data_IF_924201926343
#
_entry.id   IF_924201926343
#
_cell.length_a   1.000
_cell.length_b   1.000
_cell.length_c   1.000
_cell.angle_alpha   90.00
_cell.angle_beta   90.00
_cell.angle_gamma   90.00
#
_symmetry.space_group_name_H-M   'P 1'
#
loop_
_entity.id
_entity.type
_entity.pdbx_description
1 polymer ?
#
# COMPACT_ATOMS: atom_id res chain seq x y z
N UNK A 1 1.43 20.75 8.99
CA UNK A 1 1.52 19.88 9.44
C UNK A 1 0.73 18.78 10.06
N UNK A 2 0.47 18.15 9.85
CA UNK A 2 -0.88 17.27 10.15
C UNK A 2 -0.27 16.76 11.90
N UNK A 3 -0.98 15.93 12.35
CA UNK A 3 -0.77 14.96 13.23
C UNK A 3 0.39 13.94 12.85
N UNK A 4 0.71 13.34 13.57
CA UNK A 4 1.63 12.32 13.26
C UNK A 4 1.19 10.82 13.83
N UNK A 5 1.21 10.08 12.73
CA UNK A 5 0.67 8.71 13.02
C UNK A 5 1.68 7.74 13.70
N UNK A 6 0.81 7.21 15.03
CA UNK A 6 1.94 6.52 15.65
C UNK A 6 2.46 5.36 14.82
N UNK A 7 3.46 4.96 15.12
CA UNK A 7 4.35 3.64 14.34
C UNK A 7 3.78 2.31 14.82
N UNK A 8 2.74 2.20 15.96
CA UNK A 8 2.35 0.95 15.59
C UNK A 8 0.64 1.20 14.99
N UNK A 9 0.34 1.96 14.60
CA UNK A 9 -0.98 2.37 13.42
C UNK A 9 -0.40 2.24 12.32
N UNK A 10 1.03 1.99 11.70
CA UNK A 10 1.99 1.94 10.42
C UNK A 10 2.01 0.44 10.98
N UNK A 11 2.16 -0.25 11.48
CA UNK A 11 2.69 -1.62 11.41
C UNK A 11 1.38 -2.35 11.79
N UNK A 12 0.22 -2.06 11.95
CA UNK A 12 -0.96 -2.48 12.30
C UNK A 12 -1.75 -2.08 10.74
N UNK A 13 -1.42 -1.35 9.68
CA UNK A 13 -1.80 -1.17 8.63
C UNK A 13 -0.92 -2.18 7.40
N UNK A 14 0.29 -2.20 7.85
CA UNK A 14 0.76 -2.88 6.82
C UNK A 14 0.74 -4.63 7.08
N UNK A 15 0.35 -4.63 8.10
CA UNK A 15 0.41 -6.54 8.53
C UNK A 15 -1.39 -6.48 7.63
N UNK A 16 -2.03 -5.74 8.02
CA UNK A 16 -4.05 -5.88 7.19
C UNK A 16 -3.43 -5.74 6.20
N UNK A 17 -2.87 -4.57 5.43
CA UNK A 17 -3.11 -4.27 4.25
C UNK A 17 -2.50 -5.26 3.43
N UNK A 18 -3.26 -6.11 2.68
CA UNK A 18 -2.02 -7.25 2.23
C UNK A 18 -1.86 -6.62 0.73
N UNK A 19 -0.62 -6.92 0.20
CA UNK A 19 0.05 -6.28 -1.12
C UNK A 19 -0.85 -6.73 -2.67
N UNK A 20 -1.33 -7.64 -2.16
CA UNK A 20 -2.04 -8.25 -3.31
C UNK A 20 -3.24 -8.16 -3.21
N UNK A 21 -3.82 -8.00 -2.14
CA UNK A 21 -5.58 -7.06 -2.47
C UNK A 21 -5.13 -5.86 -2.87
N UNK A 22 -4.32 -4.56 -2.43
CA UNK A 22 -4.40 -3.17 -2.65
C UNK A 22 -3.65 -3.20 -3.92
N UNK A 23 -2.70 -3.68 -4.70
CA UNK A 23 -2.63 -3.48 -5.68
C UNK A 23 -3.39 -4.22 -6.66
N UNK A 24 -4.22 -5.56 -6.11
CA UNK A 24 -5.34 -5.74 -7.17
C UNK A 24 -6.68 -5.27 -7.57
N UNK A 25 -6.69 -4.13 -6.76
CA UNK A 25 -8.03 -3.09 -6.22
C UNK A 25 -7.25 -1.72 -7.73
N UNK A 26 -6.44 -1.98 -8.43
CA UNK A 26 -5.92 -0.93 -8.92
C UNK A 26 -5.56 -1.52 -10.63
N UNK A 27 -5.09 -2.62 -10.41
CA UNK A 27 -4.66 -3.61 -11.73
C UNK A 27 -4.53 -4.63 -11.62
N UNK A 28 -5.15 -5.46 -12.86
CA UNK A 28 -5.25 -6.76 -12.77
C UNK A 28 -3.91 -7.26 -12.48
N UNK A 29 -3.79 -8.41 -11.65
CA UNK A 29 -2.59 -9.70 -11.03
C UNK A 29 -3.63 -10.81 -11.44
N UNK A 30 -2.69 -11.58 -11.87
CA UNK A 30 -2.57 -13.26 -12.84
C UNK A 30 -1.88 -13.88 -11.41
N UNK A 31 -1.81 -14.94 -10.56
CA UNK A 31 -1.60 -15.74 -10.21
C UNK A 31 -0.20 -16.54 -11.15
N UNK A 32 0.60 -16.76 -10.33
CA UNK A 32 1.88 -17.35 -11.16
C UNK A 32 2.81 -18.05 -9.81
N UNK A 33 2.56 -19.30 -10.09
CA UNK A 33 3.13 -19.93 -8.58
C UNK A 33 3.31 -19.53 -7.50
N UNK A 34 3.71 -18.78 -6.64
CA UNK A 34 3.77 -18.12 -5.28
C UNK A 34 3.76 -16.99 -5.70
N UNK A 35 3.53 -16.54 -6.79
CA UNK A 35 4.27 -14.83 -6.38
C UNK A 35 2.49 -14.60 -7.89
N UNK A 36 2.32 -13.27 -7.85
CA UNK A 36 1.58 -12.32 -8.86
C UNK A 36 2.24 -11.84 -9.40
N UNK A 37 1.42 -11.61 -11.21
CA UNK A 37 2.62 -11.06 -12.02
C UNK A 37 1.32 -10.04 -12.94
N UNK A 38 1.82 -9.00 -12.82
CA UNK A 38 0.74 -8.03 -13.71
C UNK A 38 1.65 -6.67 -14.51
N UNK A 39 0.66 -5.92 -14.97
CA UNK A 39 1.46 -4.77 -15.79
C UNK A 39 1.54 -3.58 -15.29
N UNK A 40 2.91 -3.27 -15.04
CA UNK A 40 3.31 -2.23 -14.33
C UNK A 40 2.50 -0.75 -14.84
N UNK A 41 2.09 0.14 -13.65
CA UNK A 41 0.90 1.09 -14.04
C UNK A 41 2.27 2.74 -14.08
N UNK A 42 2.77 2.32 -13.63
CA UNK A 42 4.26 3.59 -13.54
C UNK A 42 5.36 4.08 -14.82
N UNK A 43 4.59 2.91 -15.69
CA UNK A 43 5.18 3.78 -16.94
C UNK A 43 4.49 2.52 -18.29
N UNK A 44 4.52 2.98 -19.23
CA UNK A 44 3.65 2.24 -20.04
C UNK A 44 4.03 1.09 -20.74
N UNK A 45 4.01 -0.07 -20.47
CA UNK A 45 4.21 -1.17 -20.83
C UNK A 45 3.14 -2.38 -20.93
N UNK A 46 3.05 -3.17 -21.94
CA UNK A 46 1.79 -4.00 -22.58
C UNK A 46 2.21 -5.77 -22.09
N UNK A 47 3.81 -5.67 -20.89
CA UNK A 47 4.28 -7.01 -21.05
C UNK A 47 3.51 -6.98 -19.63
N UNK A 48 3.16 -8.54 -18.77
CA UNK A 48 3.42 -8.08 -17.54
C UNK A 48 5.22 -8.07 -16.86
N UNK A 49 5.56 -7.15 -16.08
CA UNK A 49 6.98 -6.72 -16.08
C UNK A 49 6.71 -7.03 -14.54
N UNK A 50 5.50 -6.46 -13.56
CA UNK A 50 6.00 -6.35 -12.35
C UNK A 50 5.00 -7.59 -11.26
N UNK A 51 6.43 -8.05 -10.25
CA UNK A 51 6.36 -9.64 -10.15
C UNK A 51 5.95 -8.70 -7.93
N UNK A 52 4.51 -9.31 -7.85
CA UNK A 52 3.94 -9.14 -6.24
C UNK A 52 4.25 -10.15 -5.52
N UNK A 53 5.16 -10.15 -4.40
CA UNK A 53 5.16 -11.26 -3.62
C UNK A 53 4.41 -11.39 -2.18
N UNK A 54 3.43 -12.13 -2.43
CA UNK A 54 2.21 -11.70 -0.95
C UNK A 54 3.18 -12.33 0.40
N UNK A 55 4.33 -13.22 0.31
CA UNK A 55 4.98 -13.91 1.10
C UNK A 55 5.89 -12.72 2.19
N UNK A 56 6.58 -11.68 0.99
CA UNK A 56 7.01 -10.73 1.47
C UNK A 56 6.71 -9.29 1.53
N UNK A 57 5.22 -9.40 1.07
CA UNK A 57 4.42 -8.41 1.06
C UNK A 57 5.22 -7.39 0.43
N UNK A 58 5.99 -7.32 -1.20
CA UNK A 58 6.68 -6.81 -1.91
C UNK A 58 6.13 -6.96 -2.95
N UNK A 59 6.54 -5.68 -3.79
CA UNK A 59 6.31 -6.22 -5.31
C UNK A 59 7.76 -5.44 -6.07
N UNK A 60 7.55 -5.59 -6.86
CA UNK A 60 9.06 -5.31 -8.03
C UNK A 60 8.71 -5.53 -9.56
N UNK A 61 9.19 -3.87 -10.18
CA UNK A 61 9.03 -4.17 -11.78
C UNK A 61 10.15 -4.03 -12.08
N UNK A 62 10.66 -4.95 -13.14
CA UNK A 62 12.02 -5.57 -13.68
C UNK A 62 11.82 -4.38 -14.75
N UNK A 63 11.29 -3.91 -15.42
CA UNK A 63 11.47 -3.02 -16.97
C UNK A 63 11.41 -1.69 -15.98
N UNK A 64 11.30 -0.57 -15.13
CA UNK A 64 11.59 0.44 -14.54
C UNK A 64 12.12 -0.09 -12.92
N UNK A 65 12.19 -0.85 -12.48
CA UNK A 65 12.59 -0.86 -11.42
C UNK A 65 12.30 -0.45 -10.39
N UNK A 66 10.66 0.10 -10.33
CA UNK A 66 10.21 -0.01 -9.12
C UNK A 66 9.81 -1.10 -7.85
N UNK A 67 9.93 -0.70 -7.26
CA UNK A 67 9.52 -1.38 -5.61
C UNK A 67 9.32 -0.85 -4.56
N UNK A 68 8.77 -2.10 -3.87
CA UNK A 68 8.01 -1.43 -2.37
C UNK A 68 7.48 -2.54 -1.82
N UNK A 69 6.65 -1.78 -0.42
CA UNK A 69 5.68 -2.59 0.15
C UNK A 69 4.15 -1.64 -0.30
N UNK A 70 2.99 -2.27 -0.08
CA UNK A 70 2.07 -1.76 -0.18
C UNK A 70 1.56 -0.17 -0.45
N UNK A 71 1.93 0.36 1.10
CA UNK A 71 2.20 1.77 0.82
C UNK A 71 3.03 2.70 -0.05
N UNK A 72 3.56 1.95 -0.18
CA UNK A 72 4.68 2.79 -1.37
C UNK A 72 4.08 2.91 -2.92
N UNK A 73 3.00 1.68 -3.01
CA UNK A 73 2.93 1.02 -4.09
C UNK A 73 1.91 2.66 -4.30
N UNK A 74 0.45 2.45 -3.07
CA UNK A 74 -0.32 3.53 -3.34
C UNK A 74 0.08 4.77 -3.45
N UNK A 75 1.03 5.20 -2.86
CA UNK A 75 1.60 6.59 -2.82
C UNK A 75 2.44 7.06 -4.19
N UNK A 76 3.51 6.12 -4.82
CA UNK A 76 3.55 6.39 -6.55
C UNK A 76 2.21 6.18 -7.45
N UNK A 77 1.05 5.32 -6.91
CA UNK A 77 0.21 5.19 -7.78
C UNK A 77 -0.41 6.20 -7.87
N UNK A 78 -1.36 6.31 -6.96
CA UNK A 78 -1.99 7.81 -5.97
C UNK A 78 -1.88 9.29 -6.18
N UNK A 79 -0.13 8.92 -5.93
CA UNK A 79 0.45 10.45 -6.01
C UNK A 79 0.10 11.22 -4.17
N UNK A 80 -0.24 10.36 -3.36
CA UNK A 80 -0.33 10.68 -1.84
C UNK A 80 0.86 10.56 -1.38
N UNK A 81 1.06 11.54 -0.22
CA UNK A 81 2.14 11.18 0.81
C UNK A 81 1.75 9.88 1.72
N UNK A 82 2.89 9.55 2.95
CA UNK A 82 2.79 8.44 2.94
C UNK A 82 1.76 8.89 4.31
N UNK A 83 0.98 9.99 5.07
CA UNK A 83 0.26 10.12 5.81
C UNK A 83 -1.07 9.72 5.01
N UNK A 84 -1.65 10.26 3.97
CA UNK A 84 -2.88 9.83 3.03
C UNK A 84 -2.74 8.64 2.78
N UNK A 85 -1.85 8.12 2.45
CA UNK A 85 -1.71 6.54 2.19
C UNK A 85 -1.99 5.81 3.37
N UNK A 86 -1.58 5.83 4.50
CA UNK A 86 -2.18 5.43 5.16
C UNK A 86 -2.94 5.21 6.06
N UNK A 87 -3.53 6.39 6.02
CA UNK A 87 -4.59 6.66 6.74
C UNK A 87 -5.89 5.84 5.71
N UNK A 88 -6.08 6.32 4.19
CA UNK A 88 -6.28 5.61 3.79
C UNK A 88 -6.72 3.99 3.87
N UNK A 89 -5.40 3.55 4.35
CA UNK A 89 -5.73 1.88 4.28
C UNK A 89 -5.95 1.62 5.79
N UNK A 90 -5.85 2.73 6.78
CA UNK A 90 -6.40 2.07 8.00
C UNK A 90 -7.75 2.30 7.59
N UNK A 91 -8.61 3.71 6.98
CA UNK A 91 -10.22 3.24 7.51
C UNK A 91 -10.66 2.15 6.36
N UNK A 92 -10.03 1.98 5.35
CA UNK A 92 -10.22 0.78 4.81
C UNK A 92 -10.02 -1.09 5.31
N UNK A 93 -9.37 -0.84 6.14
CA UNK A 93 -9.37 -2.18 6.77
C UNK A 93 -9.73 -2.06 8.61
N UNK A 94 -10.63 -1.32 8.62
CA UNK A 94 -11.21 -0.51 9.88
C UNK A 94 -10.36 -0.50 11.19
N UNK A 95 -9.18 -0.07 10.98
CA UNK A 95 -8.17 -0.03 11.99
C UNK A 95 -8.20 1.69 12.51
N UNK A 96 -8.16 1.51 14.23
CA UNK A 96 -8.25 2.32 14.96
C UNK A 96 -6.90 2.79 14.52
N UNK A 97 -6.83 4.85 14.29
CA UNK A 97 -5.85 5.22 14.29
C UNK A 97 -5.60 6.13 15.72
N UNK A 98 -4.04 5.81 15.78
CA UNK A 98 -3.76 6.98 17.13
C UNK A 98 -2.72 7.72 16.54
N UNK A 99 -3.44 9.00 17.23
CA UNK A 99 -2.14 9.79 17.31
C UNK A 99 -1.41 10.80 17.95
N UNK A 100 -0.34 11.02 17.87
CA UNK A 100 0.36 11.58 19.33
C UNK A 100 -0.23 12.93 19.34
N UNK A 101 -1.12 13.52 19.08
CA UNK A 101 -1.86 14.88 19.03
C UNK A 101 -2.88 14.55 20.10
N UNK A 102 -2.37 15.53 21.43
CA UNK A 102 -3.61 15.52 22.67
C UNK A 102 -4.85 16.32 22.13
N UNK A 103 -5.37 15.36 21.04
CA UNK A 103 -6.29 15.92 20.47
C UNK A 103 -7.99 15.54 21.83
N UNK A 104 -8.65 16.29 22.07
CA UNK A 104 -9.28 15.84 22.83
C UNK A 104 -10.75 15.64 22.21
N UNK A 105 -11.26 15.57 21.60
CA UNK A 105 -12.50 15.67 20.69
C UNK A 105 -13.37 14.56 21.14
N UNK A 106 -13.79 13.98 21.27
CA UNK A 106 -14.18 12.96 20.91
C UNK A 106 -15.27 12.92 20.55
N UNK A 107 -15.72 12.83 20.38
CA UNK A 107 -16.94 12.74 19.59
C UNK A 107 -17.35 12.02 19.95
N UNK A 108 -17.20 11.60 19.81
CA UNK A 108 -18.24 11.28 19.94
C UNK A 108 -18.80 10.21 19.36
#
# INVERSE_FOLDING_TARGET
MGPSIHPRTIQEVKDKADIVDVISEHIVLKKKGKEFVGICPFHDDSKPSMTVSPTKQFYYCFSCGAGGNSIKFLMEFTRNNFSDVVLSLAKKNDICLLYTSPSPRDRG
#
